data_IF_638828720713
#
_entry.id   IF_638828720713
#
_cell.length_a   1.000
_cell.length_b   1.000
_cell.length_c   1.000
_cell.angle_alpha   90.00
_cell.angle_beta   90.00
_cell.angle_gamma   90.00
#
_symmetry.space_group_name_H-M   'P 1'
#
loop_
_entity.id
_entity.type
_entity.pdbx_description
1 polymer ?
#
# COMPACT_ATOMS: atom_id res chain seq x y z
N UNK A 1 11.77 -19.91 -0.31
CA UNK A 1 11.12 -18.78 -0.09
C UNK A 1 11.36 -17.30 -0.44
N UNK A 2 10.67 -16.37 -0.89
CA UNK A 2 11.30 -15.40 -1.56
C UNK A 2 11.38 -14.04 -0.59
N UNK A 3 12.29 -13.71 -0.46
CA UNK A 3 13.18 -12.36 0.38
C UNK A 3 12.68 -11.43 0.31
N UNK A 4 11.63 -11.23 -0.36
CA UNK A 4 10.93 -9.58 -1.52
C UNK A 4 9.60 -9.72 -0.76
N UNK A 5 9.31 -8.36 0.01
CA UNK A 5 7.94 -8.06 -0.45
C UNK A 5 7.39 -6.69 -0.80
N UNK A 6 6.05 -6.87 -1.48
CA UNK A 6 6.03 -5.31 -2.31
C UNK A 6 4.94 -4.62 -0.88
N UNK A 7 5.79 -3.56 -0.98
CA UNK A 7 4.69 -2.09 -0.65
C UNK A 7 4.38 -1.32 -0.99
N UNK A 8 3.03 -0.98 -1.52
CA UNK A 8 1.68 -0.16 -2.02
C UNK A 8 2.37 1.07 -1.63
N UNK A 9 2.96 2.40 -1.64
CA UNK A 9 2.69 3.77 -1.05
C UNK A 9 1.06 4.37 -1.59
N UNK A 10 0.09 4.80 -0.79
CA UNK A 10 -1.17 5.22 -0.92
C UNK A 10 -1.40 6.05 -0.52
N UNK A 11 -1.89 7.60 -0.99
CA UNK A 11 -2.61 8.27 -0.01
C UNK A 11 -3.88 8.78 -0.77
N UNK A 12 -4.66 9.65 -0.29
CA UNK A 12 -5.99 10.53 -0.73
C UNK A 12 -5.27 11.73 -1.44
N UNK A 13 -4.64 12.22 -0.95
CA UNK A 13 -4.28 13.46 -0.53
C UNK A 13 -3.36 14.02 -2.27
N UNK A 14 -3.87 13.76 -3.26
CA UNK A 14 -3.46 13.48 -4.60
C UNK A 14 -4.36 14.58 -5.17
N UNK A 15 -3.24 15.59 -6.09
CA UNK A 15 -3.70 16.85 -6.93
C UNK A 15 -4.15 16.95 -7.85
N UNK A 16 -3.70 15.65 -8.87
CA UNK A 16 -3.80 16.00 -10.33
C UNK A 16 -5.15 14.89 -10.46
N UNK A 17 -5.38 13.84 -9.57
CA UNK A 17 -6.14 13.06 -9.73
C UNK A 17 -6.54 13.16 -8.12
N UNK A 18 -7.84 13.88 -7.31
CA UNK A 18 -8.52 13.67 -6.33
C UNK A 18 -8.91 11.97 -6.14
N UNK A 19 -8.39 11.85 -4.72
CA UNK A 19 -9.18 10.30 -4.27
C UNK A 19 -8.94 9.36 -5.24
N UNK A 20 -7.81 9.17 -6.35
CA UNK A 20 -7.36 8.26 -7.00
C UNK A 20 -7.15 6.95 -6.81
N UNK A 21 -7.18 6.53 -5.21
CA UNK A 21 -7.18 4.93 -4.96
C UNK A 21 -8.42 4.35 -4.62
N UNK A 22 -9.32 5.48 -4.58
CA UNK A 22 -10.77 4.76 -4.06
C UNK A 22 -11.27 4.87 -5.41
N UNK A 23 -11.22 5.38 -6.77
CA UNK A 23 -11.44 5.36 -7.71
C UNK A 23 -12.03 4.05 -8.07
N UNK A 24 -13.55 3.77 -8.39
CA UNK A 24 -13.79 2.58 -9.20
C UNK A 24 -13.88 2.62 -10.97
N UNK A 25 -13.31 0.99 -11.01
CA UNK A 25 -12.84 1.04 -12.58
C UNK A 25 -13.46 -0.68 -12.47
N UNK A 26 -14.69 -0.92 -13.02
CA UNK A 26 -15.02 -1.77 -13.16
C UNK A 26 -15.49 -2.54 -12.16
N UNK A 27 -15.91 -1.65 -11.00
CA UNK A 27 -16.68 -2.25 -9.43
C UNK A 27 -15.60 -2.52 -8.53
N UNK A 28 -14.39 -2.38 -8.85
CA UNK A 28 -13.49 -2.29 -7.67
C UNK A 28 -12.74 -1.47 -7.96
N UNK A 29 -12.20 -0.62 -6.77
CA UNK A 29 -11.31 0.27 -6.51
C UNK A 29 -9.50 0.22 -6.77
N UNK A 30 -9.04 1.14 -7.51
CA UNK A 30 -7.94 1.52 -8.44
C UNK A 30 -6.88 0.97 -6.89
N UNK A 31 -7.06 0.93 -6.12
CA UNK A 31 -5.96 0.31 -4.94
C UNK A 31 -5.93 -1.19 -5.01
N UNK A 32 -7.66 -1.53 -5.10
CA UNK A 32 -7.25 -3.01 -5.11
C UNK A 32 -6.71 -3.99 -6.11
N UNK A 33 -7.04 -3.19 -7.77
CA UNK A 33 -6.26 -3.20 -9.01
C UNK A 33 -5.05 -3.79 -8.34
N UNK A 34 -4.27 -2.62 -7.95
CA UNK A 34 -2.87 -2.83 -7.72
C UNK A 34 -2.53 -3.86 -6.77
N UNK A 35 -3.44 -3.89 -6.00
CA UNK A 35 -2.88 -4.80 -4.66
C UNK A 35 -2.67 -6.64 -5.11
N UNK A 36 -4.00 -6.92 -5.78
CA UNK A 36 -4.38 -7.94 -6.10
C UNK A 36 -3.29 -8.07 -8.04
N UNK A 37 -3.00 -7.48 -8.40
CA UNK A 37 -1.94 -7.56 -9.31
C UNK A 37 -0.37 -7.94 -8.57
N UNK A 38 0.02 -7.20 -8.09
CA UNK A 38 1.17 -7.57 -6.67
C UNK A 38 1.22 -8.73 -6.12
N UNK A 39 0.16 -9.15 -5.86
CA UNK A 39 -0.47 -11.06 -5.14
C UNK A 39 -0.33 -11.85 -5.93
N UNK A 40 -0.68 -11.18 -7.26
CA UNK A 40 -0.70 -12.66 -8.44
C UNK A 40 0.76 -12.39 -9.14
N UNK A 41 1.99 -11.30 -8.53
CA UNK A 41 3.19 -11.57 -9.01
C UNK A 41 3.93 -12.73 -8.09
N UNK A 42 3.50 -13.22 -7.15
CA UNK A 42 3.80 -14.12 -6.33
C UNK A 42 5.50 -13.83 -5.61
N UNK A 43 5.88 -12.61 -5.77
CA UNK A 43 7.42 -12.65 -5.59
C UNK A 43 7.51 -12.57 -3.79
N UNK A 44 6.09 -11.90 -3.03
CA UNK A 44 6.01 -11.69 -1.39
C UNK A 44 5.07 -11.44 -0.92
N UNK A 45 5.14 -11.12 0.44
CA UNK A 45 3.89 -10.42 1.10
C UNK A 45 3.66 -9.18 0.09
N UNK A 46 2.68 -8.64 0.33
CA UNK A 46 2.07 -7.58 -0.55
C UNK A 46 1.50 -6.71 0.31
N UNK A 47 1.75 -5.33 1.21
CA UNK A 47 0.88 -4.30 1.91
C UNK A 47 1.06 -3.19 1.47
N UNK A 48 -0.33 -2.35 1.25
CA UNK A 48 -0.66 -1.24 1.13
C UNK A 48 0.18 -0.22 2.56
N UNK A 49 0.75 0.47 2.67
CA UNK A 49 1.43 1.97 3.10
C UNK A 49 0.43 3.13 2.59
N UNK A 50 -0.51 3.41 3.87
CA UNK A 50 -1.37 4.61 3.77
C UNK A 50 -1.51 4.97 5.10
N UNK A 51 -1.64 6.37 4.92
CA UNK A 51 -2.10 7.43 6.25
C UNK A 51 -3.19 7.26 6.29
N UNK A 52 -4.15 7.04 5.00
CA UNK A 52 -5.89 7.55 4.87
C UNK A 52 -6.63 6.30 5.27
N UNK A 53 -7.86 6.66 6.71
CA UNK A 53 -8.46 5.46 7.07
C UNK A 53 -9.33 4.54 5.96
N UNK A 54 -9.64 5.59 4.82
CA UNK A 54 -10.23 5.20 4.04
C UNK A 54 -9.81 3.89 3.02
N UNK A 55 -8.89 4.63 2.75
CA UNK A 55 -7.86 3.56 1.85
C UNK A 55 -7.63 2.20 2.88
N UNK A 56 -7.06 2.22 4.20
CA UNK A 56 -7.19 0.80 4.97
C UNK A 56 -8.44 0.18 5.09
N UNK A 57 -9.42 0.89 4.86
CA UNK A 57 -10.96 0.41 5.19
C UNK A 57 -11.05 -0.54 4.17
N UNK A 58 -11.01 0.08 3.11
CA UNK A 58 -11.17 -0.59 1.37
C UNK A 58 -10.16 -1.42 1.46
N UNK A 59 -9.23 -1.34 1.72
CA UNK A 59 -8.10 -2.88 1.72
C UNK A 59 -8.52 -3.89 2.11
N UNK A 60 -8.98 -3.60 3.62
CA UNK A 60 -9.41 -4.69 4.54
C UNK A 60 -10.53 -5.30 4.60
N UNK A 61 -11.77 -4.31 3.90
CA UNK A 61 -12.70 -4.82 3.41
C UNK A 61 -12.75 -6.06 2.44
N UNK A 62 -11.57 -5.71 1.62
CA UNK A 62 -11.57 -6.79 0.53
C UNK A 62 -10.17 -7.89 0.90
N UNK A 63 -9.84 -7.80 2.29
CA UNK A 63 -9.06 -9.05 2.51
C UNK A 63 -7.57 -8.75 2.26
N UNK A 64 -6.92 -7.57 2.07
CA UNK A 64 -5.72 -7.20 1.82
C UNK A 64 -4.93 -6.35 3.25
N UNK A 65 -3.86 -6.50 3.17
CA UNK A 65 -2.85 -6.33 4.61
C UNK A 65 -2.42 -4.78 4.43
N UNK A 66 -2.87 -4.10 4.72
CA UNK A 66 -2.25 -2.96 5.24
C UNK A 66 -1.07 -1.74 6.19
N UNK A 67 -0.65 -1.42 5.79
CA UNK A 67 0.29 -0.40 7.38
C UNK A 67 -0.24 0.61 7.17
N UNK A 68 -0.47 1.57 8.77
CA UNK A 68 -0.75 2.73 8.47
C UNK A 68 0.77 3.75 8.73
N UNK A 69 1.03 4.89 8.33
CA UNK A 69 1.56 5.34 8.11
C UNK A 69 1.80 7.18 8.44
N UNK A 70 2.78 7.77 8.43
CA UNK A 70 2.71 9.03 8.96
C UNK A 70 1.50 9.94 7.95
N UNK A 71 1.13 10.86 8.36
CA UNK A 71 0.17 11.73 7.17
C UNK A 71 1.37 12.78 6.75
N UNK A 72 2.37 13.35 7.19
CA UNK A 72 3.20 14.56 7.32
C UNK A 72 4.52 13.71 6.29
N UNK A 73 4.49 12.30 5.68
CA UNK A 73 5.12 11.92 4.90
C UNK A 73 5.03 12.72 3.25
N UNK A 74 6.46 13.48 2.94
CA UNK A 74 6.58 14.41 1.51
C UNK A 74 6.28 13.35 0.46
N UNK A 75 6.31 12.29 0.32
CA UNK A 75 6.74 11.20 -1.02
C UNK A 75 6.32 10.30 -0.53
N UNK A 76 6.31 9.00 -1.54
CA UNK A 76 5.77 7.79 -1.35
C UNK A 76 7.03 6.82 -0.92
N UNK A 77 8.63 7.17 -0.97
CA UNK A 77 9.43 6.73 -0.49
C UNK A 77 9.84 6.77 1.15
N UNK A 78 9.21 7.78 1.58
CA UNK A 78 9.76 8.45 3.50
C UNK A 78 8.18 6.79 3.38
N UNK A 79 7.38 7.00 3.20
CA UNK A 79 6.20 6.29 2.97
C UNK A 79 6.29 4.43 3.55
N UNK A 80 7.52 4.14 2.33
CA UNK A 80 7.99 3.10 1.99
C UNK A 80 8.53 2.36 3.38
N UNK A 81 9.76 3.54 3.62
CA UNK A 81 10.37 3.37 4.77
C UNK A 81 10.04 3.55 6.17
N UNK A 82 8.98 3.97 6.61
CA UNK A 82 8.17 4.08 7.38
C UNK A 82 7.73 2.47 7.82
N UNK A 83 6.83 2.12 6.74
CA UNK A 83 6.23 0.79 6.57
C UNK A 83 7.38 -0.74 6.75
N UNK A 84 7.89 -0.21 5.97
CA UNK A 84 8.86 -1.26 6.46
C UNK A 84 9.53 -1.19 7.75
N UNK A 85 10.35 -0.67 8.74
CA UNK A 85 10.29 -0.11 9.82
C UNK A 85 9.24 -0.92 10.90
N UNK A 86 8.09 -0.35 10.67
CA UNK A 86 6.82 -1.57 11.08
C UNK A 86 6.78 -3.27 11.13
N UNK A 87 7.10 -3.16 9.66
CA UNK A 87 6.96 -4.93 9.81
C UNK A 87 7.85 -5.31 10.15
N UNK A 88 9.48 -4.85 11.21
CA UNK A 88 10.30 -5.46 11.84
C UNK A 88 10.81 -6.90 10.87
N UNK A 89 11.19 -6.15 8.91
CA UNK A 89 11.78 -7.01 8.49
C UNK A 89 13.33 -7.58 9.22
N UNK A 90 13.43 -8.06 9.72
CA UNK A 90 15.11 -8.93 9.68
C UNK A 90 15.34 -9.42 8.42
N UNK A 91 16.94 -9.14 8.32
CA UNK A 91 17.73 -9.30 7.66
C UNK A 91 17.08 -8.93 5.82
N UNK A 92 16.94 -7.60 5.97
CA UNK A 92 17.17 -6.63 4.58
C UNK A 92 18.50 -6.17 4.88
N UNK A 93 19.17 -6.79 3.43
CA UNK A 93 19.87 -6.17 2.48
C UNK A 93 20.21 -5.02 1.66
N UNK A 94 20.40 -4.39 2.20
CA UNK A 94 20.10 -2.66 1.37
C UNK A 94 21.07 -2.56 0.49
#
# INVERSE_FOLDING_TARGET
>A
MSNSIIIIPSRLAATRLPQKPLIKINNKTLIMHVYEKATQSQIGEVYVATCDEEIASEVRKNGGKFIMTDINHSNGTDRVFEASQKLDLKDLDF
#
